data_IF_416850746418
#
_entry.id   IF_416850746418
#
_cell.length_a   1.000
_cell.length_b   1.000
_cell.length_c   1.000
_cell.angle_alpha   90.00
_cell.angle_beta   90.00
_cell.angle_gamma   90.00
#
_symmetry.space_group_name_H-M   'P 1'
#
loop_
_entity.id
_entity.type
_entity.pdbx_description
1 polymer ?
#
# COMPACT_ATOMS: atom_id res chain seq x y z
N UNK A 1 -16.81 -63.19 14.33
CA UNK A 1 -15.30 -62.88 14.93
C UNK A 1 -14.23 -63.15 13.66
N UNK A 2 -13.22 -62.28 13.61
CA UNK A 2 -13.50 -60.61 14.03
C UNK A 2 -12.72 -60.38 12.49
N UNK A 3 -13.49 -59.03 11.72
CA UNK A 3 -12.66 -58.44 11.54
C UNK A 3 -12.26 -57.29 12.31
N UNK A 4 -11.07 -57.14 12.15
CA UNK A 4 -10.40 -55.72 13.04
C UNK A 4 -9.47 -57.02 14.13
N UNK A 5 -8.08 -56.99 13.88
CA UNK A 5 -6.70 -57.43 14.55
C UNK A 5 -5.72 -58.63 13.43
N UNK A 6 -5.42 -57.66 12.54
CA UNK A 6 -4.33 -58.11 11.38
C UNK A 6 -3.73 -56.88 10.75
N UNK A 7 -4.26 -55.78 11.38
CA UNK A 7 -2.84 -55.16 11.20
C UNK A 7 -1.86 -54.84 12.23
N UNK A 8 -0.81 -54.74 11.79
CA UNK A 8 0.45 -54.53 12.35
C UNK A 8 2.05 -55.75 12.47
N UNK A 9 1.94 -55.93 11.92
CA UNK A 9 3.52 -56.59 12.00
C UNK A 9 3.89 -55.84 9.86
N UNK A 10 4.44 -54.78 10.25
CA UNK A 10 5.28 -54.01 9.50
C UNK A 10 6.61 -55.12 9.26
N UNK A 11 6.79 -55.00 8.17
CA UNK A 11 8.34 -54.68 7.97
C UNK A 11 8.18 -54.73 6.14
N UNK A 12 8.59 -53.98 5.41
CA UNK A 12 9.67 -53.65 4.76
C UNK A 12 9.11 -53.80 3.10
N UNK A 13 9.04 -52.88 2.09
CA UNK A 13 9.54 -52.48 0.99
C UNK A 13 9.13 -52.51 -0.57
N UNK A 14 8.67 -50.84 -1.16
CA UNK A 14 8.72 -50.88 -2.08
C UNK A 14 7.38 -50.45 -2.70
N UNK A 15 6.66 -49.25 -2.22
CA UNK A 15 6.41 -48.19 -2.90
C UNK A 15 5.98 -48.13 -5.02
N UNK A 16 5.27 -47.07 -4.98
CA UNK A 16 4.82 -46.41 -6.00
C UNK A 16 3.42 -46.94 -6.73
N UNK A 17 3.45 -45.27 -6.71
CA UNK A 17 1.58 -45.26 -7.99
C UNK A 17 0.03 -45.66 -7.53
N UNK A 18 -0.15 -44.84 -6.74
CA UNK A 18 -2.01 -44.71 -6.32
C UNK A 18 -2.27 -43.13 -7.53
N UNK A 19 -2.81 -43.44 -8.32
CA UNK A 19 -3.47 -42.22 -9.55
C UNK A 19 -4.14 -41.37 -8.54
N UNK A 20 -3.77 -40.00 -8.21
CA UNK A 20 -4.32 -38.84 -7.95
C UNK A 20 -5.75 -38.58 -9.09
N UNK A 21 -6.64 -38.61 -9.07
CA UNK A 21 -7.60 -37.48 -9.79
C UNK A 21 -6.91 -36.32 -9.96
N UNK A 22 -6.20 -35.99 -10.93
CA UNK A 22 -6.18 -34.33 -11.19
C UNK A 22 -7.14 -33.95 -11.44
N UNK A 23 -7.53 -32.61 -10.19
CA UNK A 23 -8.44 -31.64 -10.19
C UNK A 23 -7.76 -30.73 -10.94
N UNK A 24 -8.44 -30.81 -11.87
CA UNK A 24 -7.96 -29.41 -13.28
C UNK A 24 -8.55 -28.10 -12.42
N UNK A 25 -7.31 -27.48 -11.60
CA UNK A 25 -7.69 -26.37 -10.92
C UNK A 25 -7.86 -25.68 -12.57
N UNK A 26 -8.80 -24.94 -12.77
CA UNK A 26 -9.37 -23.78 -13.58
C UNK A 26 -8.44 -22.79 -13.08
N UNK A 27 -7.28 -22.09 -13.37
CA UNK A 27 -6.68 -21.03 -13.48
C UNK A 27 -7.85 -20.45 -13.78
N UNK A 28 -7.67 -19.66 -12.14
CA UNK A 28 -8.85 -18.35 -12.90
C UNK A 28 -8.02 -17.44 -13.58
N UNK A 29 -7.82 -17.26 -14.75
CA UNK A 29 -7.16 -16.26 -15.64
C UNK A 29 -7.71 -14.79 -15.05
N UNK A 30 -7.10 -13.88 -14.65
CA UNK A 30 -6.98 -12.85 -13.66
C UNK A 30 -7.01 -11.86 -15.17
N UNK A 31 -8.15 -11.00 -15.36
CA UNK A 31 -7.93 -10.08 -16.47
C UNK A 31 -7.12 -8.77 -15.97
N UNK A 32 -6.03 -8.20 -16.78
CA UNK A 32 -5.21 -7.34 -17.43
C UNK A 32 -5.33 -6.64 -17.76
N UNK A 33 -5.33 -5.35 -17.17
CA UNK A 33 -5.51 -3.96 -17.44
C UNK A 33 -4.01 -4.01 -18.88
N UNK A 34 -3.03 -4.20 -18.54
CA UNK A 34 -2.05 -4.19 -19.49
C UNK A 34 -1.98 -5.45 -20.54
N UNK A 35 -2.23 -6.83 -20.46
CA UNK A 35 -3.26 -7.45 -21.83
C UNK A 35 -4.09 -7.08 -22.38
N UNK A 36 -4.83 -6.13 -22.16
CA UNK A 36 -6.02 -5.44 -22.74
C UNK A 36 -5.84 -4.12 -23.37
N UNK A 37 -4.73 -3.35 -23.30
CA UNK A 37 -4.39 -2.42 -24.00
C UNK A 37 -3.30 -3.30 -25.02
N UNK A 38 -2.36 -4.38 -24.95
CA UNK A 38 -1.72 -5.03 -26.07
C UNK A 38 -2.91 -5.34 -27.10
N UNK A 39 -4.21 -6.19 -26.57
CA UNK A 39 -5.14 -7.17 -27.04
C UNK A 39 -5.48 -6.14 -28.26
N UNK A 40 -6.09 -4.11 -27.16
CA UNK A 40 -6.43 -3.48 -28.09
C UNK A 40 -5.56 -2.83 -29.24
N UNK A 41 -4.27 -2.62 -28.94
CA UNK A 41 -3.56 -2.23 -30.27
C UNK A 41 -3.12 -2.91 -31.28
N UNK A 42 -2.80 -4.49 -30.93
CA UNK A 42 -2.89 -5.21 -32.15
C UNK A 42 -4.11 -5.49 -32.83
N UNK A 43 -4.89 -5.19 -32.10
CA UNK A 43 -6.59 -5.27 -33.39
C UNK A 43 -6.46 -4.12 -33.90
N UNK A 44 -6.20 -3.12 -33.03
CA UNK A 44 -6.09 -1.56 -34.09
C UNK A 44 -4.68 -1.65 -35.53
N UNK A 45 -3.59 -2.56 -34.76
CA UNK A 45 -2.57 -2.81 -35.94
C UNK A 45 -2.89 -3.64 -36.49
N UNK A 46 -4.02 -4.61 -36.83
CA UNK A 46 -4.48 -5.45 -37.78
C UNK A 46 -4.11 -6.62 -37.44
N UNK A 47 -3.26 -6.89 -36.57
CA UNK A 47 -3.22 -8.32 -36.11
C UNK A 47 -4.52 -8.94 -34.71
N UNK A 48 -4.43 -10.14 -34.99
CA UNK A 48 -6.02 -10.71 -34.75
C UNK A 48 -5.38 -11.24 -33.31
N UNK A 49 -5.69 -10.42 -32.29
CA UNK A 49 -5.22 -10.89 -31.20
C UNK A 49 -6.46 -11.56 -30.26
N UNK A 50 -7.97 -11.62 -30.70
CA UNK A 50 -8.85 -12.22 -30.08
C UNK A 50 -9.76 -10.79 -29.42
N UNK A 51 -10.61 -11.64 -28.24
CA UNK A 51 -11.65 -10.44 -27.52
C UNK A 51 -10.43 -9.67 -26.69
N UNK A 52 -10.82 -8.32 -26.66
CA UNK A 52 -10.35 -7.67 -25.72
C UNK A 52 -10.69 -7.70 -24.18
N UNK A 53 -10.05 -8.64 -23.59
CA UNK A 53 -11.03 -9.02 -22.10
C UNK A 53 -9.90 -9.46 -21.26
N UNK A 54 -8.73 -8.79 -21.70
CA UNK A 54 -7.71 -8.80 -20.61
C UNK A 54 -6.81 -9.66 -20.22
N UNK A 55 -7.36 -11.39 -20.81
CA UNK A 55 -6.50 -12.56 -20.64
C UNK A 55 -5.30 -12.88 -21.60
N UNK A 56 -4.36 -13.09 -20.93
CA UNK A 56 -3.24 -13.54 -21.61
C UNK A 56 -3.17 -14.84 -22.14
N UNK A 57 -3.87 -14.92 -23.36
CA UNK A 57 -3.74 -16.49 -24.59
C UNK A 57 -3.31 -16.51 -25.44
N UNK A 58 -3.24 -18.02 -26.07
CA UNK A 58 -2.10 -18.12 -27.16
C UNK A 58 -2.79 -17.01 -28.25
N UNK A 59 -3.89 -16.19 -28.78
CA UNK A 59 -3.90 -16.03 -29.99
C UNK A 59 -3.59 -14.27 -29.66
N UNK A 60 -3.31 -14.14 -27.92
CA UNK A 60 -3.14 -12.74 -28.16
C UNK A 60 -1.43 -12.62 -28.06
N UNK A 61 -0.54 -14.16 -27.95
CA UNK A 61 1.15 -14.10 -27.94
C UNK A 61 1.07 -14.16 -29.09
N UNK A 62 0.17 -14.98 -30.08
CA UNK A 62 0.83 -15.11 -31.67
C UNK A 62 0.48 -14.03 -32.21
N UNK A 63 -0.36 -13.22 -31.65
CA UNK A 63 -0.57 -11.42 -32.56
C UNK A 63 0.71 -10.77 -32.40
N UNK A 64 1.24 -10.91 -31.23
CA UNK A 64 2.24 -9.74 -30.71
C UNK A 64 3.56 -10.65 -31.40
N UNK A 65 3.63 -11.91 -31.46
CA UNK A 65 4.79 -12.42 -32.38
C UNK A 65 4.77 -11.83 -33.68
N UNK A 66 3.65 -11.94 -34.63
CA UNK A 66 3.52 -11.86 -35.81
C UNK A 66 3.64 -10.13 -36.11
N UNK A 67 3.51 -9.45 -35.28
CA UNK A 67 3.80 -7.91 -35.08
C UNK A 67 4.84 -7.67 -34.96
N UNK A 68 5.88 -8.09 -34.00
CA UNK A 68 7.22 -7.87 -33.69
C UNK A 68 8.25 -8.65 -35.20
N UNK A 69 7.56 -9.65 -35.52
CA UNK A 69 8.11 -9.94 -36.98
C UNK A 69 7.99 -9.28 -38.37
N UNK A 70 7.11 -8.44 -38.02
CA UNK A 70 6.96 -6.86 -38.78
C UNK A 70 7.99 -6.13 -38.77
N UNK A 71 8.60 -6.17 -38.08
CA UNK A 71 9.79 -5.06 -36.75
C UNK A 71 11.18 -5.85 -37.05
N UNK A 72 11.32 -7.00 -37.65
CA UNK A 72 12.78 -7.89 -37.08
C UNK A 72 12.77 -8.26 -35.96
N UNK A 73 11.54 -8.21 -34.95
CA UNK A 73 11.91 -8.50 -34.01
C UNK A 73 11.48 -10.07 -33.39
N UNK A 74 11.99 -10.96 -32.14
CA UNK A 74 11.72 -11.78 -31.57
C UNK A 74 10.87 -11.70 -30.77
N UNK A 75 9.89 -12.46 -29.59
CA UNK A 75 9.65 -12.04 -28.51
C UNK A 75 10.11 -13.40 -27.89
N UNK A 76 10.75 -12.27 -26.53
CA UNK A 76 11.78 -13.13 -25.53
C UNK A 76 11.20 -14.28 -24.91
N UNK A 77 9.53 -14.45 -24.88
CA UNK A 77 8.82 -14.78 -23.95
C UNK A 77 8.02 -14.18 -22.46
N UNK A 78 8.56 -12.88 -22.47
CA UNK A 78 8.15 -12.17 -21.14
C UNK A 78 7.80 -10.92 -21.98
N UNK A 79 6.44 -10.60 -21.32
CA UNK A 79 5.69 -9.51 -21.74
C UNK A 79 6.36 -8.37 -20.67
N UNK A 80 7.07 -7.43 -20.80
CA UNK A 80 7.45 -6.31 -20.42
C UNK A 80 7.53 -4.75 -20.96
N UNK A 81 8.25 -4.09 -20.47
CA UNK A 81 8.02 -2.63 -21.53
C UNK A 81 8.26 -2.11 -22.57
N UNK A 82 9.52 -3.26 -23.18
CA UNK A 82 9.75 -3.43 -24.43
C UNK A 82 8.20 -3.36 -25.49
N UNK A 83 7.84 -4.47 -25.31
CA UNK A 83 6.22 -4.66 -25.84
C UNK A 83 5.79 -3.52 -26.00
N UNK A 84 5.57 -2.73 -25.17
CA UNK A 84 4.54 -1.57 -25.13
C UNK A 84 5.18 -0.91 -26.10
N UNK A 85 6.53 -0.45 -26.01
CA UNK A 85 7.24 0.43 -26.60
C UNK A 85 7.22 0.65 -27.77
N UNK A 86 7.61 -0.96 -28.11
CA UNK A 86 7.50 -1.56 -29.63
C UNK A 86 6.15 -1.16 -30.51
N UNK A 87 4.53 -1.61 -29.78
CA UNK A 87 3.56 -1.81 -30.21
C UNK A 87 3.18 0.06 -30.43
N UNK A 88 4.01 0.78 -29.83
CA UNK A 88 3.43 2.21 -29.56
C UNK A 88 2.65 2.28 -29.10
N UNK A 89 2.08 1.02 -28.24
CA UNK A 89 1.51 1.67 -26.46
C UNK A 89 2.51 2.75 -26.09
N UNK A 90 2.18 3.82 -26.82
CA UNK A 90 2.56 4.50 -25.00
C UNK A 90 1.63 3.38 -24.26
N UNK A 91 2.34 2.93 -23.21
CA UNK A 91 1.73 2.64 -21.86
C UNK A 91 1.29 3.95 -21.84
N UNK A 92 0.09 4.27 -21.49
CA UNK A 92 -0.43 4.88 -19.82
C UNK A 92 0.93 4.34 -19.24
N UNK A 93 2.00 4.88 -19.04
CA UNK A 93 3.02 5.67 -17.74
C UNK A 93 1.56 6.49 -17.80
N UNK A 94 0.55 6.16 -17.03
CA UNK A 94 0.69 6.06 -15.22
C UNK A 94 1.67 7.10 -15.12
N UNK A 95 0.88 8.30 -15.52
CA UNK A 95 1.86 10.03 -15.37
C UNK A 95 1.98 10.03 -14.25
N UNK A 96 3.03 9.40 -13.54
CA UNK A 96 3.48 9.88 -12.07
C UNK A 96 2.98 11.00 -12.07
N UNK A 97 2.65 11.07 -10.89
CA UNK A 97 1.97 12.35 -10.07
C UNK A 97 3.44 12.93 -10.23
N UNK A 98 3.58 14.72 -10.97
CA UNK A 98 4.51 15.06 -11.00
C UNK A 98 4.29 15.62 -9.43
N UNK A 99 6.15 15.52 -9.19
CA UNK A 99 6.20 16.32 -7.73
C UNK A 99 7.19 17.66 -8.40
N UNK A 100 7.40 18.56 -7.42
CA UNK A 100 8.16 20.06 -7.30
C UNK A 100 8.70 19.84 -5.92
N UNK A 101 9.94 19.84 -6.40
CA UNK A 101 11.15 19.41 -4.45
C UNK A 101 11.58 20.98 -3.88
N UNK A 102 10.86 21.78 -2.92
CA UNK A 102 11.40 22.62 -2.79
C UNK A 102 12.06 22.39 -1.74
N UNK A 103 13.06 21.99 -1.63
CA UNK A 103 13.91 21.96 -0.50
C UNK A 103 15.04 22.55 0.50
N UNK A 104 14.98 23.17 1.09
CA UNK A 104 15.82 24.17 1.75
C UNK A 104 17.34 23.67 2.16
N UNK A 105 17.98 24.60 2.42
CA UNK A 105 19.46 24.46 2.24
C UNK A 105 19.92 23.79 3.58
N UNK A 106 19.08 24.02 4.93
CA UNK A 106 18.98 23.71 5.84
C UNK A 106 19.72 21.94 5.69
N UNK A 107 18.81 21.60 4.76
CA UNK A 107 18.47 19.91 4.87
C UNK A 107 20.10 19.30 4.18
N UNK A 108 21.09 18.02 5.03
CA UNK A 108 22.15 17.89 4.84
C UNK A 108 21.93 16.98 3.38
N UNK A 109 22.75 17.20 2.52
CA UNK A 109 22.85 16.60 0.73
C UNK A 109 22.67 15.51 0.73
N UNK A 110 22.95 14.53 1.95
CA UNK A 110 22.78 12.78 2.08
C UNK A 110 21.47 12.63 2.41
N UNK A 111 20.90 13.57 2.87
CA UNK A 111 19.27 13.72 3.53
C UNK A 111 18.68 13.75 2.02
N UNK A 112 19.06 14.67 0.93
CA UNK A 112 18.10 15.08 0.23
C UNK A 112 18.44 14.06 -0.71
N UNK A 113 19.54 13.49 -1.07
CA UNK A 113 20.10 12.04 -1.88
C UNK A 113 18.95 11.18 -1.55
N UNK A 114 18.90 10.56 0.14
CA UNK A 114 17.93 9.69 0.37
C UNK A 114 16.48 9.57 0.32
N UNK A 115 16.06 11.24 0.57
CA UNK A 115 14.62 11.55 0.09
C UNK A 115 14.14 11.35 -1.54
N UNK A 116 15.54 11.51 -2.24
CA UNK A 116 14.61 11.29 -3.98
C UNK A 116 14.84 10.00 -4.03
N UNK A 117 15.69 9.19 -3.23
CA UNK A 117 15.35 7.45 -3.63
C UNK A 117 14.59 7.12 -2.78
N UNK A 118 14.21 7.47 -2.14
CA UNK A 118 12.84 7.01 -1.20
C UNK A 118 11.12 7.57 -2.24
N UNK A 119 11.69 8.48 -2.77
CA UNK A 119 10.49 8.70 -3.54
C UNK A 119 10.33 8.34 -4.84
N UNK A 120 11.52 8.00 -5.37
CA UNK A 120 11.87 7.47 -6.72
C UNK A 120 11.15 5.78 -6.18
N UNK A 121 11.16 5.13 -4.96
CA UNK A 121 11.13 3.62 -4.73
C UNK A 121 9.50 3.83 -4.92
N UNK A 122 8.62 5.04 -3.66
CA UNK A 122 7.07 4.88 -3.47
C UNK A 122 6.45 5.74 -4.64
N UNK A 123 7.14 5.74 -5.81
CA UNK A 123 6.23 6.08 -7.08
C UNK A 123 6.30 5.21 -7.70
N UNK A 124 7.20 3.95 -7.92
CA UNK A 124 7.10 2.93 -8.57
C UNK A 124 6.28 1.79 -7.23
N UNK A 125 6.56 1.57 -6.47
CA UNK A 125 5.48 0.57 -5.30
C UNK A 125 4.41 1.22 -5.03
N UNK A 126 3.81 2.21 -4.73
CA UNK A 126 2.41 2.87 -4.87
C UNK A 126 2.12 4.12 -5.62
N UNK A 127 1.94 3.38 -7.06
CA UNK A 127 1.81 4.07 -8.06
C UNK A 127 0.90 5.02 -8.25
N UNK A 128 1.11 6.66 -8.22
CA UNK A 128 -0.37 7.41 -7.74
C UNK A 128 -0.98 8.04 -9.30
N UNK A 129 -1.69 6.87 -10.14
CA UNK A 129 -2.17 6.85 -11.58
C UNK A 129 -3.68 7.74 -11.81
N UNK A 130 -4.08 7.63 -11.27
CA UNK A 130 -5.38 8.45 -10.79
C UNK A 130 -6.01 9.34 -10.13
N UNK A 131 -7.13 10.24 -10.97
CA UNK A 131 -7.64 11.46 -9.65
C UNK A 131 -6.74 12.41 -9.81
N UNK A 132 -5.47 12.74 -10.68
CA UNK A 132 -4.57 13.99 -9.93
C UNK A 132 -4.87 15.05 -10.18
N UNK A 133 -6.34 15.57 -10.63
CA UNK A 133 -7.10 16.97 -9.64
C UNK A 133 -7.45 16.75 -8.42
N UNK A 134 -7.39 15.87 -7.94
CA UNK A 134 -7.02 16.25 -5.97
C UNK A 134 -5.61 16.77 -5.62
N UNK A 135 -4.48 16.69 -6.18
CA UNK A 135 -3.33 17.39 -5.78
C UNK A 135 -3.47 18.67 -6.68
N UNK A 136 -4.80 19.22 -7.12
CA UNK A 136 -4.47 20.48 -8.44
C UNK A 136 -3.28 20.40 -9.65
N UNK A 137 -3.33 18.70 -9.66
CA UNK A 137 -2.59 19.25 -10.55
C UNK A 137 -3.13 18.48 -12.26
N UNK A 138 -2.94 19.34 -13.39
CA UNK A 138 -3.86 18.64 -14.60
C UNK A 138 -2.33 18.87 -15.93
N UNK A 139 -3.32 17.93 -16.91
CA UNK A 139 -2.31 17.17 -17.33
C UNK A 139 -1.70 18.03 -18.48
N UNK A 140 -2.91 18.99 -18.98
CA UNK A 140 -2.57 19.49 -20.40
C UNK A 140 -2.08 20.51 -19.96
N UNK A 141 -1.54 21.09 -18.55
CA UNK A 141 -0.85 22.15 -18.43
C UNK A 141 0.90 22.03 -17.58
N UNK A 142 1.94 22.59 -18.91
CA UNK A 142 3.01 22.18 -18.72
C UNK A 142 3.74 22.50 -17.16
N UNK A 143 4.46 21.68 -16.37
CA UNK A 143 4.70 21.50 -15.32
C UNK A 143 4.07 22.36 -14.03
N UNK A 144 2.59 21.26 -14.24
CA UNK A 144 1.97 21.32 -13.54
C UNK A 144 2.36 20.02 -12.28
N UNK A 145 2.24 20.21 -11.31
CA UNK A 145 2.98 19.41 -10.41
C UNK A 145 2.66 19.78 -8.89
N UNK A 146 2.48 18.59 -7.88
CA UNK A 146 2.05 18.64 -6.42
C UNK A 146 3.36 19.13 -5.83
N UNK A 147 3.58 20.57 -4.94
CA UNK A 147 4.60 20.83 -4.21
C UNK A 147 5.22 20.11 -3.11
N UNK A 148 6.18 19.21 -2.68
CA UNK A 148 6.86 19.36 -1.59
C UNK A 148 7.50 20.48 -1.23
N UNK A 149 7.96 20.69 0.26
CA UNK A 149 8.22 21.16 1.35
C UNK A 149 8.95 21.10 1.83
N UNK A 150 10.20 21.02 2.20
CA UNK A 150 11.06 20.06 3.42
C UNK A 150 12.28 20.89 3.97
N UNK A 151 12.46 21.30 4.83
CA UNK A 151 13.60 22.01 5.77
C UNK A 151 13.80 21.11 7.17
N UNK A 152 14.78 21.66 7.75
CA UNK A 152 15.14 21.15 8.77
C UNK A 152 14.78 22.22 9.87
N UNK A 153 13.78 21.69 11.34
CA UNK A 153 13.63 22.24 12.16
C UNK A 153 14.48 22.76 13.19
N UNK A 154 15.86 23.54 12.53
CA UNK A 154 16.80 23.63 13.57
C UNK A 154 16.63 25.52 12.68
N UNK A 155 16.08 25.81 11.46
CA UNK A 155 15.37 27.37 10.86
C UNK A 155 13.99 27.49 10.83
N UNK A 156 13.42 28.49 11.41
CA UNK A 156 12.22 28.65 10.75
C UNK A 156 11.98 28.39 9.53
N UNK A 157 10.38 27.88 9.52
CA UNK A 157 9.78 27.54 8.15
C UNK A 157 10.28 28.85 6.98
N UNK A 158 10.94 28.47 5.80
CA UNK A 158 12.13 29.05 5.33
C UNK A 158 10.89 30.13 3.49
N UNK A 159 9.90 29.20 3.70
CA UNK A 159 8.99 29.10 2.56
C UNK A 159 8.33 30.06 2.74
N UNK A 160 8.19 31.77 2.62
CA UNK A 160 7.72 32.89 3.10
C UNK A 160 6.19 33.08 2.08
N UNK A 161 5.89 32.15 0.91
CA UNK A 161 4.24 31.72 0.43
C UNK A 161 3.67 31.08 1.11
N UNK A 162 4.20 30.24 2.07
CA UNK A 162 3.13 29.43 3.04
C UNK A 162 3.61 29.38 4.16
N UNK A 163 3.86 30.75 5.31
CA UNK A 163 4.18 31.39 6.52
C UNK A 163 3.89 30.24 7.51
N UNK A 164 2.51 29.53 7.24
CA UNK A 164 2.25 28.76 8.22
C UNK A 164 2.34 27.84 8.30
N UNK A 165 3.21 26.84 7.68
CA UNK A 165 3.27 25.57 7.53
C UNK A 165 4.30 25.43 8.53
N UNK A 166 4.55 23.88 9.31
CA UNK A 166 5.11 23.16 10.18
C UNK A 166 4.92 21.56 10.40
N UNK A 167 5.69 20.45 10.82
CA UNK A 167 5.33 19.53 11.03
C UNK A 167 5.66 18.85 9.76
N UNK A 168 4.74 17.79 9.72
CA UNK A 168 4.78 17.10 8.42
C UNK A 168 3.66 16.63 8.20
N UNK A 169 2.68 16.64 7.40
CA UNK A 169 1.59 16.63 6.63
C UNK A 169 1.21 16.69 4.76
N UNK A 170 0.31 15.87 4.54
CA UNK A 170 -0.24 16.76 3.45
C UNK A 170 -1.39 17.99 3.56
N UNK A 171 -1.09 18.78 3.05
CA UNK A 171 -1.70 20.29 3.14
C UNK A 171 -2.44 20.99 2.27
N UNK A 172 -3.57 21.73 1.85
CA UNK A 172 -3.84 22.48 0.96
C UNK A 172 -4.69 23.42 1.07
N UNK A 173 -5.30 24.36 0.05
CA UNK A 173 -5.77 25.49 0.07
C UNK A 173 -7.33 25.12 -0.71
N UNK A 174 -7.80 24.12 -0.47
CA UNK A 174 -8.74 23.47 -1.54
C UNK A 174 -8.95 23.94 -3.51
N UNK A 175 -7.55 24.21 -3.66
CA UNK A 175 -7.44 23.95 -5.16
C UNK A 175 -6.44 23.20 -5.27
N UNK A 176 -5.00 23.25 -4.96
CA UNK A 176 -3.94 22.64 -4.66
C UNK A 176 -3.79 21.60 -3.40
N UNK A 177 -3.12 20.83 -3.44
CA UNK A 177 -2.45 20.05 -2.28
C UNK A 177 -0.94 20.13 -2.15
N UNK A 178 -0.15 20.36 -0.98
CA UNK A 178 1.19 20.02 -0.91
C UNK A 178 1.61 19.06 -0.15
N UNK A 179 2.87 18.52 0.09
CA UNK A 179 3.67 17.57 1.48
C UNK A 179 3.95 18.86 2.28
N UNK A 180 3.94 18.53 3.20
CA UNK A 180 5.14 19.37 4.16
C UNK A 180 5.92 18.43 4.93
N UNK A 181 7.19 18.84 5.23
CA UNK A 181 8.08 18.03 5.75
C UNK A 181 9.20 18.55 6.28
N UNK A 182 8.82 19.31 7.78
CA UNK A 182 9.81 19.63 8.50
C UNK A 182 10.26 18.29 9.48
N UNK A 183 11.96 18.42 8.90
CA UNK A 183 12.51 16.97 9.82
C UNK A 183 13.00 17.81 10.72
N UNK A 184 12.78 17.04 12.33
CA UNK A 184 13.38 17.34 13.50
C UNK A 184 14.57 17.60 13.46
N UNK A 185 15.13 18.92 13.92
CA UNK A 185 16.90 18.93 13.90
C UNK A 185 17.59 17.44 14.51
N UNK A 186 17.03 16.97 15.91
CA UNK A 186 17.50 15.92 16.52
C UNK A 186 17.66 14.73 15.97
N UNK A 187 16.67 14.42 14.90
CA UNK A 187 16.61 12.81 14.34
C UNK A 187 18.28 12.95 14.03
N UNK A 188 18.83 13.77 12.94
CA UNK A 188 20.30 14.06 12.49
C UNK A 188 21.07 13.80 13.84
N UNK A 189 20.64 14.40 14.82
CA UNK A 189 21.83 14.13 16.08
C UNK A 189 21.83 12.65 16.74
N UNK A 190 20.77 12.01 16.55
CA UNK A 190 20.65 10.78 17.06
C UNK A 190 20.44 9.64 15.98
N UNK A 191 20.74 10.35 14.70
CA UNK A 191 20.46 9.12 13.55
C UNK A 191 19.00 8.61 14.05
N UNK A 192 17.86 9.20 13.75
CA UNK A 192 16.25 8.41 14.05
C UNK A 192 16.42 8.31 12.68
N UNK A 193 15.63 6.83 12.19
CA UNK A 193 15.15 6.86 11.55
C UNK A 193 13.43 7.22 10.72
N UNK A 194 12.52 7.64 11.56
CA UNK A 194 11.68 8.52 11.75
C UNK A 194 11.94 9.87 10.48
N UNK A 195 13.32 10.54 10.26
CA UNK A 195 13.27 11.47 9.28
C UNK A 195 13.36 10.90 7.86
N UNK A 196 13.58 9.81 7.97
CA UNK A 196 12.85 8.74 5.98
C UNK A 196 11.11 8.11 6.31
N UNK A 197 11.13 7.27 7.62
CA UNK A 197 9.64 7.03 7.55
C UNK A 197 8.43 8.09 7.29
N UNK A 198 8.72 9.16 8.25
CA UNK A 198 7.92 10.26 7.88
C UNK A 198 7.46 10.71 6.30
N UNK A 199 8.34 10.42 5.10
CA UNK A 199 8.31 10.89 3.93
C UNK A 199 7.43 9.58 3.40
N UNK A 200 8.02 8.52 3.72
CA UNK A 200 6.62 7.40 3.37
C UNK A 200 5.11 7.43 3.88
N UNK A 201 5.37 7.55 5.27
CA UNK A 201 3.88 8.41 5.58
C UNK A 201 2.71 9.05 4.72
N UNK A 202 3.77 10.33 4.65
CA UNK A 202 3.00 11.31 4.21
C UNK A 202 2.63 11.14 2.53
N UNK A 203 3.78 10.25 1.82
CA UNK A 203 3.77 9.61 0.36
C UNK A 203 1.91 8.71 0.79
N UNK A 204 1.97 7.95 1.62
CA UNK A 204 0.84 7.06 1.40
C UNK A 204 -0.12 7.68 1.74
N UNK A 205 -0.60 8.94 2.66
CA UNK A 205 -1.90 9.34 2.23
C UNK A 205 -2.00 9.96 1.20
N UNK A 206 -0.68 11.01 -0.01
CA UNK A 206 -1.36 11.08 -1.30
C UNK A 206 -1.77 9.45 -2.03
N UNK A 207 -1.13 8.72 -2.01
CA UNK A 207 -1.68 7.31 -2.31
C UNK A 207 -3.17 7.01 -1.79
N UNK A 208 -3.60 6.98 -0.73
CA UNK A 208 -4.86 6.86 -0.31
C UNK A 208 -5.89 7.55 -0.80
N UNK A 209 -5.18 9.16 -0.79
CA UNK A 209 -5.92 10.21 -1.04
C UNK A 209 -6.62 10.17 -3.10
N UNK A 210 -5.66 9.80 -3.50
CA UNK A 210 -5.96 9.31 -5.24
C UNK A 210 -6.48 8.43 -5.60
N UNK A 211 -6.40 7.23 -4.70
CA UNK A 211 -7.57 5.93 -4.77
C UNK A 211 -8.83 6.63 -4.65
N UNK A 212 -9.09 7.36 -3.16
CA UNK A 212 -10.44 7.53 -2.74
C UNK A 212 -10.97 8.81 -3.01
N UNK A 213 -10.34 9.73 -3.75
CA UNK A 213 -10.68 10.70 -4.15
C UNK A 213 -11.15 11.57 -3.00
N UNK A 214 -9.70 11.66 -2.54
CA UNK A 214 -9.57 12.52 -1.26
C UNK A 214 -10.98 12.37 0.07
N UNK A 215 -11.07 10.99 0.58
CA UNK A 215 -12.04 10.34 1.33
C UNK A 215 -11.24 9.77 2.48
N UNK A 216 -10.52 10.27 3.30
CA UNK A 216 -9.54 9.58 4.27
C UNK A 216 -10.88 9.08 5.45
N UNK A 217 -12.01 8.68 5.75
CA UNK A 217 -12.71 8.56 6.56
C UNK A 217 -12.27 6.46 6.91
N UNK A 218 -12.47 6.17 7.79
CA UNK A 218 -12.39 6.02 8.79
C UNK A 218 -10.77 6.52 9.45
N UNK A 219 -10.38 7.04 10.43
CA UNK A 219 -9.23 7.64 10.81
C UNK A 219 -8.29 6.67 10.95
N UNK A 220 -8.57 5.53 11.99
CA UNK A 220 -7.35 4.47 12.23
C UNK A 220 -7.07 3.85 11.38
N UNK A 221 -8.04 3.32 9.64
CA UNK A 221 -7.71 2.61 8.92
C UNK A 221 -6.68 3.33 8.11
N UNK A 222 -6.91 5.16 8.22
CA UNK A 222 -5.98 5.85 7.28
C UNK A 222 -4.74 6.12 7.77
N UNK A 223 -4.14 6.21 9.33
CA UNK A 223 -3.56 6.86 9.86
C UNK A 223 -2.79 5.42 10.45
N UNK A 224 -3.17 4.00 10.59
CA UNK A 224 -2.99 2.91 10.71
C UNK A 224 -2.18 2.13 9.75
N UNK A 225 -2.83 2.59 9.02
CA UNK A 225 -2.28 2.45 7.20
C UNK A 225 -0.92 2.80 7.13
N UNK A 226 -0.25 4.50 7.19
CA UNK A 226 0.55 4.93 6.73
C UNK A 226 1.87 4.68 8.22
N UNK A 227 1.23 4.62 9.05
CA UNK A 227 1.96 4.15 10.47
C UNK A 227 2.59 2.24 10.11
N UNK A 228 1.46 1.26 9.82
CA UNK A 228 1.94 0.38 9.43
C UNK A 228 3.48 0.20 8.37
N UNK A 229 2.83 1.19 6.92
CA UNK A 229 3.48 1.24 5.72
C UNK A 229 5.26 1.59 5.78
N UNK A 230 5.26 2.81 6.84
CA UNK A 230 6.30 3.73 7.37
C UNK A 230 7.05 2.72 7.92
N UNK A 231 6.62 1.86 8.99
CA UNK A 231 7.56 1.09 9.66
C UNK A 231 8.08 -0.06 8.73
N UNK A 232 7.24 -0.76 8.06
CA UNK A 232 7.97 -2.07 6.91
C UNK A 232 8.47 -1.41 5.93
N UNK A 233 8.60 -0.12 6.08
CA UNK A 233 9.25 0.44 4.31
C UNK A 233 10.85 0.53 5.32
N UNK A 234 10.82 1.17 6.75
CA UNK A 234 12.19 1.32 7.17
C UNK A 234 12.74 0.29 7.72
N UNK A 235 12.01 -0.56 8.37
CA UNK A 235 12.29 -2.68 8.49
C UNK A 235 13.21 -2.69 7.26
N UNK A 236 12.66 -2.83 6.19
CA UNK A 236 13.51 -3.42 5.23
C UNK A 236 14.57 -2.90 4.70
N UNK A 237 14.81 -0.98 4.53
CA UNK A 237 15.84 -0.50 4.06
C UNK A 237 16.92 -0.49 5.16
N UNK A 238 16.35 0.05 6.01
CA UNK A 238 17.50 0.42 7.32
C UNK A 238 17.43 -0.32 8.33
N UNK A 239 16.91 -1.77 8.13
CA UNK A 239 16.70 -2.78 9.36
C UNK A 239 16.58 -2.14 10.61
N UNK A 240 15.64 -1.13 11.01
CA UNK A 240 15.00 -0.36 12.01
C UNK A 240 13.41 -0.32 12.36
N UNK A 241 12.83 -0.34 12.66
CA UNK A 241 11.67 -0.07 13.24
C UNK A 241 11.14 -0.02 14.72
N UNK A 242 10.10 1.06 14.95
CA UNK A 242 9.60 0.96 16.40
C UNK A 242 8.33 0.60 16.26
N UNK A 243 7.68 0.20 15.50
CA UNK A 243 6.29 -0.69 15.36
C UNK A 243 6.21 -1.73 16.84
N UNK A 244 6.94 -2.36 17.15
CA UNK A 244 6.80 -3.62 18.25
C UNK A 244 7.07 -2.85 19.03
N UNK A 245 7.93 -1.69 19.48
CA UNK A 245 7.89 -0.78 20.91
C UNK A 245 6.60 0.10 20.91
N UNK A 246 6.32 0.38 20.11
CA UNK A 246 5.01 1.48 19.82
C UNK A 246 3.65 0.81 20.22
N UNK A 247 3.82 -0.07 19.84
CA UNK A 247 2.34 -1.27 20.03
C UNK A 247 2.36 -1.90 21.46
N UNK A 248 3.56 -1.55 22.18
CA UNK A 248 3.68 -2.08 23.63
C UNK A 248 3.52 -1.29 24.33
N UNK A 249 3.81 0.37 24.12
CA UNK A 249 3.96 1.55 25.01
C UNK A 249 2.02 1.84 25.51
N UNK A 250 1.75 1.48 26.41
CA UNK A 250 0.69 1.85 27.47
C UNK A 250 0.40 3.64 26.70
N UNK A 251 1.38 4.25 27.18
CA UNK A 251 1.66 6.15 27.10
C UNK A 251 1.51 6.36 25.39
N UNK A 252 1.36 5.58 24.42
CA UNK A 252 0.84 6.28 23.25
C UNK A 252 -0.24 5.84 22.51
N UNK A 253 -1.18 4.74 23.08
CA UNK A 253 -2.67 4.34 23.11
C UNK A 253 -3.21 4.01 23.73
N UNK A 254 -4.33 4.21 23.56
CA UNK A 254 -5.29 3.68 24.94
C UNK A 254 -5.92 2.06 24.73
N UNK A 255 -5.79 1.51 25.88
CA UNK A 255 -6.85 -0.23 26.04
C UNK A 255 -8.40 0.20 25.35
N UNK A 256 -9.04 1.62 24.92
CA UNK A 256 -10.44 1.72 24.31
C UNK A 256 -10.10 1.16 23.01
N UNK A 257 -9.31 0.94 22.44
CA UNK A 257 -9.18 -0.18 21.09
C UNK A 257 -10.25 -1.44 21.28
N UNK A 258 -9.89 -2.13 22.66
CA UNK A 258 -10.52 -3.11 22.84
C UNK A 258 -12.07 -3.08 23.56
N UNK A 259 -12.42 -1.61 23.30
CA UNK A 259 -14.21 -1.25 24.49
C UNK A 259 -14.64 -0.45 23.83
N UNK A 260 -13.88 0.51 23.54
CA UNK A 260 -14.86 1.89 22.26
C UNK A 260 -13.99 2.26 21.57
N UNK A 261 -13.37 1.10 20.72
CA UNK A 261 -12.91 1.49 19.02
C UNK A 261 -13.74 2.40 18.21
N UNK A 262 -14.63 3.25 18.56
CA UNK A 262 -15.47 4.26 17.87
C UNK A 262 -14.90 5.11 18.02
N UNK A 263 -13.88 5.57 18.86
CA UNK A 263 -13.08 6.75 19.69
C UNK A 263 -11.94 6.69 18.71
N UNK A 264 -11.38 5.83 17.65
CA UNK A 264 -10.35 5.71 16.72
C UNK A 264 -10.76 5.93 15.57
N UNK A 265 -12.15 6.66 15.17
CA UNK A 265 -12.39 6.65 13.92
C UNK A 265 -12.19 8.36 13.31
N UNK A 266 -11.83 9.16 14.19
CA UNK A 266 -11.87 10.14 14.05
C UNK A 266 -10.46 11.09 14.77
N UNK A 267 -10.07 11.85 14.01
CA UNK A 267 -8.85 12.66 14.76
C UNK A 267 -8.83 13.68 16.01
N UNK A 268 -10.09 13.86 16.13
CA UNK A 268 -10.22 14.92 16.99
C UNK A 268 -10.16 14.07 18.49
N UNK A 269 -10.66 12.80 18.21
CA UNK A 269 -10.11 11.85 19.33
C UNK A 269 -9.28 11.63 20.16
N UNK A 270 -7.92 11.47 18.51
CA UNK A 270 -6.55 11.21 18.90
C UNK A 270 -5.71 11.34 19.72
N UNK A 271 -5.88 12.85 19.85
CA UNK A 271 -4.84 13.54 20.72
C UNK A 271 -5.51 13.86 22.51
N UNK A 272 -6.78 13.10 22.88
CA UNK A 272 -7.35 13.20 24.25
C UNK A 272 -6.36 12.52 25.12
N UNK A 273 -6.33 13.15 26.11
CA UNK A 273 -5.62 12.58 27.38
C UNK A 273 -6.58 11.54 27.77
N UNK A 274 -5.60 10.37 28.37
CA UNK A 274 -6.58 9.36 28.95
C UNK A 274 -5.21 8.97 30.35
N UNK A 275 -6.26 8.18 31.09
CA UNK A 275 -5.49 7.77 32.24
C UNK A 275 -4.13 7.49 32.06
N UNK A 276 -3.61 6.78 31.12
CA UNK A 276 -1.88 6.23 30.83
C UNK A 276 -1.29 6.96 29.91
N UNK A 277 -1.87 7.69 29.35
CA UNK A 277 -1.38 8.54 28.37
C UNK A 277 -2.07 9.00 27.24
N UNK A 278 -1.83 9.35 25.70
CA UNK A 278 -2.99 9.35 24.80
C UNK A 278 -4.04 8.32 23.87
N UNK A 279 -4.98 8.83 23.73
CA UNK A 279 -5.93 7.76 23.03
C UNK A 279 -4.96 7.38 21.83
N UNK A 280 -4.35 7.98 21.12
CA UNK A 280 -3.37 7.47 19.74
C UNK A 280 -2.66 7.98 19.04
N UNK A 281 -1.47 8.99 20.34
CA UNK A 281 -0.42 9.60 19.70
C UNK A 281 0.80 8.12 18.71
N UNK A 282 1.62 8.87 17.82
CA UNK A 282 1.80 8.37 16.69
C UNK A 282 1.77 7.13 15.91
N UNK A 283 -0.21 7.22 16.24
CA UNK A 283 -1.40 5.90 15.79
C UNK A 283 -0.98 4.55 15.82
N UNK A 284 -0.43 4.52 17.28
CA UNK A 284 0.15 3.16 17.60
C UNK A 284 -1.28 2.40 17.76
N UNK A 285 -2.33 3.05 18.65
CA UNK A 285 -3.83 2.30 18.58
C UNK A 285 -4.30 2.13 17.11
N UNK A 286 -4.27 2.88 16.28
CA UNK A 286 -4.66 2.74 14.97
C UNK A 286 -3.88 1.49 14.06
N UNK A 287 -2.49 1.89 13.99
CA UNK A 287 -1.71 0.28 13.60
C UNK A 287 -1.96 -1.28 14.10
N UNK A 288 -2.62 -1.03 15.36
CA UNK A 288 -3.07 -2.21 16.18
C UNK A 288 -4.13 -2.71 15.71
N UNK A 289 -5.33 -1.87 15.19
CA UNK A 289 -6.36 -2.04 14.90
C UNK A 289 -5.97 -2.29 13.14
N UNK A 290 -5.51 -2.08 12.37
CA UNK A 290 -5.02 -2.43 10.97
C UNK A 290 -4.66 -3.91 10.97
N UNK A 291 -3.34 -3.96 11.78
CA UNK A 291 -3.11 -5.59 11.79
C UNK A 291 -3.72 -6.60 12.45
N UNK A 292 -4.44 -6.20 13.54
CA UNK A 292 -5.64 -7.13 13.52
C UNK A 292 -6.93 -7.03 12.37
N UNK A 293 -7.00 -6.42 12.10
CA UNK A 293 -7.95 -6.52 10.84
C UNK A 293 -6.96 -7.51 9.92
N UNK A 294 -6.05 -7.56 9.40
CA UNK A 294 -4.83 -7.96 9.01
C UNK A 294 -5.20 -9.61 9.46
N UNK A 295 -5.30 -10.04 10.32
CA UNK A 295 -5.07 -11.02 11.27
C UNK A 295 -6.52 -11.88 11.37
N UNK A 296 -7.32 -10.83 11.25
CA UNK A 296 -8.68 -11.36 10.93
C UNK A 296 -9.00 -11.88 9.53
N UNK A 297 -8.45 -11.49 8.87
CA UNK A 297 -8.89 -11.76 7.29
C UNK A 297 -8.04 -12.80 7.32
N UNK A 298 -6.96 -13.58 7.57
CA UNK A 298 -6.39 -14.72 7.71
C UNK A 298 -7.14 -15.73 8.33
N UNK A 299 -7.79 -15.91 8.61
CA UNK A 299 -8.50 -16.81 9.48
C UNK A 299 -9.45 -17.28 8.35
N UNK A 300 -9.62 -16.21 7.69
CA UNK A 300 -10.52 -16.84 6.37
C UNK A 300 -9.68 -17.04 4.80
N UNK A 301 -8.34 -17.81 5.49
CA UNK A 301 -6.93 -18.41 4.41
C UNK A 301 -6.97 -17.57 3.36
N UNK A 302 -7.07 -16.09 3.25
CA UNK A 302 -6.77 -14.42 2.84
C UNK A 302 -5.12 -14.71 3.08
N UNK A 303 -3.92 -14.43 2.48
CA UNK A 303 -2.59 -14.72 2.71
C UNK A 303 -2.09 -13.09 3.77
N UNK A 304 -1.12 -13.30 3.69
CA UNK A 304 -0.79 -11.84 4.55
C UNK A 304 -0.63 -10.69 3.25
N UNK A 305 -0.10 -11.08 2.32
CA UNK A 305 0.39 -10.23 1.46
C UNK A 305 -0.91 -9.82 0.97
N UNK A 306 -2.27 -10.61 0.59
CA UNK A 306 -3.47 -10.36 0.20
C UNK A 306 -4.30 -9.41 0.99
N UNK A 307 -3.88 -9.68 2.40
CA UNK A 307 -4.41 -9.11 3.02
C UNK A 307 -4.25 -7.66 3.54
N UNK A 308 -2.85 -7.32 3.40
CA UNK A 308 -1.98 -6.40 3.37
C UNK A 308 -2.84 -5.55 2.02
N UNK A 309 -2.65 -6.04 1.26
CA UNK A 309 -3.25 -5.33 -0.36
C UNK A 309 -4.90 -4.84 0.09
N UNK A 310 -5.26 -5.48 0.39
CA UNK A 310 -7.52 -4.89 1.14
C UNK A 310 -6.90 -4.18 1.53
N UNK A 311 -6.36 -3.83 2.78
CA UNK A 311 -5.88 -2.77 3.64
C UNK A 311 -5.56 -1.46 3.10
N UNK A 312 -4.35 -1.55 2.13
CA UNK A 312 -3.29 -0.81 2.14
C UNK A 312 -4.06 0.12 0.37
N UNK A 313 -4.68 -0.61 -0.64
CA UNK A 313 -5.01 -0.74 -1.67
C UNK A 313 -6.41 -0.74 -1.69
N UNK A 314 -7.39 -1.96 -1.76
CA UNK A 314 -8.60 -2.19 -2.47
C UNK A 314 -9.68 -1.37 -1.49
N UNK A 315 -9.53 -1.71 -0.39
CA UNK A 315 -10.53 -0.51 0.24
C UNK A 315 -10.49 0.94 -0.05
N UNK A 316 -9.65 1.65 0.04
CA UNK A 316 -9.71 3.11 -0.83
C UNK A 316 -10.11 3.10 -1.98
N UNK A 317 -9.78 1.92 -2.87
CA UNK A 317 -10.69 2.28 -4.35
C UNK A 317 -12.27 1.89 -3.94
N UNK A 318 -12.30 0.85 -3.07
CA UNK A 318 -14.05 1.02 -3.15
C UNK A 318 -14.52 2.37 -2.28
N UNK A 319 -13.84 2.49 -1.39
CA UNK A 319 -14.11 4.15 -0.81
C UNK A 319 -14.39 5.27 -1.64
N UNK A 320 -13.46 5.23 -2.89
CA UNK A 320 -13.79 5.90 -3.81
C UNK A 320 -15.52 6.17 -4.21
N UNK A 321 -15.88 5.22 -4.25
CA UNK A 321 -16.89 5.56 -4.68
C UNK A 321 -18.43 5.47 -3.51
N UNK A 322 -17.91 4.83 -2.43
CA UNK A 322 -18.55 5.09 -0.93
C UNK A 322 -18.57 6.26 -0.54
N UNK A 323 -19.44 6.89 -0.29
CA UNK A 323 -19.63 8.39 0.94
C UNK A 323 -19.39 7.85 2.32
N UNK A 324 -20.18 6.55 2.59
CA UNK A 324 -20.69 5.88 4.13
C UNK A 324 -19.03 4.83 3.99
N UNK A 325 -17.79 5.23 4.64
CA UNK A 325 -16.68 4.36 4.48
C UNK A 325 -17.30 2.72 5.20
N UNK A 326 -18.45 2.49 5.96
CA UNK A 326 -19.07 1.21 6.27
C UNK A 326 -19.16 0.43 5.57
N UNK A 327 -20.01 1.04 4.80
CA UNK A 327 -20.00 0.31 3.48
C UNK A 327 -18.92 -0.64 2.56
N UNK A 328 -17.92 0.43 2.46
CA UNK A 328 -16.93 0.54 1.81
C UNK A 328 -16.09 -0.87 2.12
N UNK A 329 -16.17 -1.03 3.64
CA UNK A 329 -15.50 -1.94 4.83
C UNK A 329 -16.40 -3.21 4.74
N UNK A 330 -17.54 -3.17 4.63
CA UNK A 330 -18.09 -4.62 4.34
C UNK A 330 -18.36 -5.01 3.15
N UNK A 331 -17.74 -4.42 1.69
CA UNK A 331 -18.07 -4.94 0.55
C UNK A 331 -16.24 -5.84 0.52
N UNK A 332 -15.66 -4.93 1.04
CA UNK A 332 -13.90 -5.10 0.95
C UNK A 332 -13.66 -6.12 2.05
N UNK A 333 -13.85 -6.29 3.07
CA UNK A 333 -13.73 -7.48 4.11
C UNK A 333 -14.19 -8.37 4.06
N UNK A 334 -15.53 -8.48 3.87
CA UNK A 334 -16.59 -9.41 3.77
C UNK A 334 -16.63 -9.76 5.01
N UNK A 335 -16.73 -8.55 6.16
CA UNK A 335 -16.85 -8.32 7.32
C UNK A 335 -17.58 -6.96 7.79
N UNK A 336 -18.57 -6.92 8.28
CA UNK A 336 -19.18 -5.68 9.47
C UNK A 336 -17.97 -4.97 9.85
N UNK A 337 -18.29 -3.11 9.94
CA UNK A 337 -17.55 -2.72 11.34
C UNK A 337 -17.77 -3.37 12.53
N UNK A 338 -19.22 -3.43 12.82
CA UNK A 338 -19.12 -3.92 14.70
C UNK A 338 -19.00 -5.27 14.52
N UNK A 339 -18.61 -6.41 13.94
CA UNK A 339 -18.25 -7.55 13.50
C UNK A 339 -16.95 -7.11 13.99
N UNK A 340 -15.84 -6.55 13.51
CA UNK A 340 -14.80 -6.28 13.92
C UNK A 340 -14.36 -5.86 15.13
N UNK A 341 -15.19 -4.88 15.46
CA UNK A 341 -15.48 -4.12 16.49
C UNK A 341 -15.13 -4.89 17.88
N UNK A 342 -16.89 -5.92 17.36
CA UNK A 342 -16.54 -7.30 18.73
C UNK A 342 -15.32 -8.20 18.48
N UNK A 343 -14.83 -8.53 17.78
CA UNK A 343 -13.58 -9.26 17.51
C UNK A 343 -12.30 -8.50 18.11
N UNK A 344 -12.39 -7.00 17.91
CA UNK A 344 -10.83 -6.67 18.53
C UNK A 344 -10.77 -7.03 20.55
N UNK A 345 -12.57 -6.71 20.86
CA UNK A 345 -12.29 -7.20 22.09
C UNK A 345 -11.56 -9.01 22.99
N UNK A 346 -11.50 -9.45 22.00
CA UNK A 346 -10.80 -10.60 22.16
C UNK A 346 -9.74 -10.54 21.74
N UNK A 347 -8.30 -9.31 21.45
CA UNK A 347 -7.51 -8.96 21.31
C UNK A 347 -6.88 -8.66 22.78
N UNK A 348 -5.50 -8.29 22.94
CA UNK A 348 -5.15 -7.65 24.24
C UNK A 348 -3.24 -7.14 23.60
N UNK A 349 -2.84 -6.24 24.51
CA UNK A 349 -1.41 -5.80 24.09
C UNK A 349 -0.83 -7.21 24.14
N UNK A 350 -0.98 -7.69 24.96
CA UNK A 350 -0.05 -8.71 25.14
C UNK A 350 -0.04 -9.83 23.72
N UNK A 351 -0.94 -9.23 22.27
CA UNK A 351 -0.75 -9.97 21.40
C UNK A 351 0.01 -9.22 19.91
N UNK A 352 0.68 -8.51 20.45
CA UNK A 352 1.77 -7.63 19.43
C UNK A 352 2.41 -8.05 18.67
N UNK A 353 2.79 -9.48 19.39
CA UNK A 353 4.26 -10.41 18.66
C UNK A 353 3.19 -11.20 17.83
N UNK A 354 2.25 -11.76 18.35
CA UNK A 354 1.41 -12.15 17.04
C UNK A 354 1.02 -11.37 15.87
N UNK A 355 1.18 -10.49 15.85
CA UNK A 355 0.12 -9.23 14.92
C UNK A 355 1.10 -8.42 13.59
N UNK A 356 2.16 -8.69 14.35
CA UNK A 356 3.18 -7.89 13.45
C UNK A 356 3.09 -8.40 11.97
N UNK A 357 3.25 -7.77 11.13
CA UNK A 357 3.41 -8.05 9.87
C UNK A 357 5.18 -8.97 9.98
N UNK A 358 5.11 -10.23 8.78
CA UNK A 358 6.08 -10.86 8.79
C UNK A 358 7.29 -10.16 8.11
N UNK A 359 8.78 -10.33 8.71
CA UNK A 359 9.87 -9.41 8.74
C UNK A 359 10.45 -10.24 7.11
N UNK A 360 9.73 -11.18 6.43
CA UNK A 360 10.10 -11.22 4.94
C UNK A 360 9.46 -10.77 3.81
N UNK A 361 8.64 -10.47 4.38
CA UNK A 361 7.62 -9.85 3.75
C UNK A 361 7.52 -8.56 3.12
N UNK A 362 8.03 -7.98 2.03
CA UNK A 362 8.41 -6.78 1.69
C UNK A 362 7.38 -5.43 0.58
N UNK A 363 7.31 -4.58 1.03
CA UNK A 363 6.37 -3.69 0.02
C UNK A 363 5.84 -3.60 -1.17
N UNK A 364 6.81 -4.39 -2.02
CA UNK A 364 6.41 -4.42 -3.14
C UNK A 364 5.72 -5.55 -3.43
N UNK A 365 5.99 -6.87 -2.61
CA UNK A 365 5.79 -8.36 -2.70
C UNK A 365 3.69 -7.34 -2.54
N UNK A 366 3.32 -6.50 -1.83
CA UNK A 366 1.95 -6.69 -1.31
C UNK A 366 1.19 -5.45 -2.40
N UNK A 367 2.10 -4.85 -3.47
CA UNK A 367 1.08 -4.04 -4.34
C UNK A 367 2.01 -4.54 -5.78
N UNK A 368 2.04 -5.77 -5.79
CA UNK A 368 2.68 -6.63 -7.67
C UNK A 368 1.53 -7.28 -7.92
#
# INVERSE_FOLDING_TARGET
MSRKLKELKLKLRFFLYCLFPICLIASNAYSSDNVLAIQKKLNELGFNAGATDGIWGDTTKNALIEYLSTKGLKFDGSLDNNEFELLEITKIRNQKLPFRFNIDKSLHKSWVSEFKNIMEILQEVLPVEENFKVFGVRKDVKNSAMDIYAWNSNVKNPFSEKPNMGGASISGDGRTKWMILEINKDEFKYNSPHRYSVIVHEYFHIYQMSLSKDRMDPKWLAEGGAKVIEEMFVQQYYGRSSLEGDLKRRSLWSDEVFTDPNLYEKFETSSKETLDGYMDMNYAGSAFMLLTLVKELQKDNISEQEALELVFKDFWLEKAGQRNWQKAFEKTFNMSVKTFYERLSEYSRNDVRKILPSKSLKIQDIFD
#
